data_IF_619827488371
#
_entry.id   IF_619827488371
#
_cell.length_a   1.000
_cell.length_b   1.000
_cell.length_c   1.000
_cell.angle_alpha   90.00
_cell.angle_beta   90.00
_cell.angle_gamma   90.00
#
_symmetry.space_group_name_H-M   'P 1'
#
loop_
_entity.id
_entity.type
_entity.pdbx_description
1 polymer ?
#
# COMPACT_ATOMS: atom_id res chain seq x y z
N UNK A 1 -14.58 8.22 -5.38
CA UNK A 1 -14.24 8.66 -4.27
C UNK A 1 -12.77 7.54 -4.55
N UNK A 2 -11.72 7.05 -4.71
CA UNK A 2 -10.80 6.08 -4.66
C UNK A 2 -10.74 5.65 -3.27
N UNK A 3 -11.40 4.56 -3.15
CA UNK A 3 -11.57 3.65 -2.11
C UNK A 3 -9.98 3.14 -1.46
N UNK A 4 -9.29 3.49 -1.30
CA UNK A 4 -8.09 2.70 -0.77
C UNK A 4 -7.89 3.17 0.48
N UNK A 5 -7.27 1.71 1.00
CA UNK A 5 -7.39 1.85 2.58
C UNK A 5 -5.90 1.25 2.78
N UNK A 6 -4.63 1.87 3.52
CA UNK A 6 -3.46 1.39 3.73
C UNK A 6 -3.62 1.08 5.06
N UNK A 7 -3.26 -0.38 5.04
CA UNK A 7 -2.57 -1.07 6.80
C UNK A 7 -0.97 -0.26 6.96
N UNK A 8 -0.70 0.30 7.57
CA UNK A 8 0.14 1.47 8.13
C UNK A 8 1.18 1.41 9.10
N UNK A 9 1.88 0.96 9.62
CA UNK A 9 3.06 1.06 10.59
C UNK A 9 3.80 2.10 10.42
N UNK A 10 3.85 3.32 11.48
CA UNK A 10 4.46 4.79 11.11
C UNK A 10 5.95 4.13 11.49
N UNK A 11 6.83 3.14 12.56
CA UNK A 11 7.47 2.70 12.20
C UNK A 11 8.51 2.62 11.38
N UNK A 12 7.39 1.66 10.08
CA UNK A 12 8.33 0.95 8.79
C UNK A 12 8.53 1.81 7.34
N UNK A 13 9.98 1.94 6.78
CA UNK A 13 9.97 3.17 6.24
C UNK A 13 9.58 1.99 5.30
N UNK A 14 9.35 1.19 4.77
CA UNK A 14 8.50 0.68 3.83
C UNK A 14 7.21 0.79 3.92
N UNK A 15 6.38 1.22 4.99
CA UNK A 15 5.01 1.43 5.21
C UNK A 15 5.06 3.01 4.75
N UNK A 16 6.03 3.97 5.20
CA UNK A 16 6.02 5.22 4.78
C UNK A 16 6.05 5.52 3.17
N UNK A 17 7.08 4.71 2.96
CA UNK A 17 7.03 5.10 1.25
C UNK A 17 5.90 4.63 0.59
N UNK A 18 4.87 3.81 0.87
CA UNK A 18 4.48 3.50 0.08
C UNK A 18 3.05 4.39 0.95
N UNK A 19 2.24 5.03 1.84
CA UNK A 19 1.86 5.66 2.53
C UNK A 19 2.14 6.85 1.10
N UNK A 20 3.13 7.41 1.36
CA UNK A 20 3.84 8.75 0.40
C UNK A 20 3.49 8.54 -1.19
N UNK A 21 3.63 7.03 -2.12
CA UNK A 21 3.21 7.04 -2.63
C UNK A 21 1.67 7.11 -3.22
N UNK A 22 0.93 6.55 -2.36
CA UNK A 22 -0.38 6.80 -2.34
C UNK A 22 -0.59 7.99 -2.47
N UNK A 23 -0.10 9.14 -1.72
CA UNK A 23 -0.30 10.45 -1.30
C UNK A 23 0.14 11.19 -2.40
N UNK A 24 1.34 10.73 -3.40
CA UNK A 24 1.72 11.24 -4.96
C UNK A 24 1.15 11.54 -5.87
N UNK A 25 0.01 9.87 -5.86
CA UNK A 25 -0.98 9.85 -6.94
C UNK A 25 -2.09 10.80 -6.65
N UNK A 26 -2.25 11.48 -5.71
CA UNK A 26 -3.32 12.24 -5.08
C UNK A 26 -4.38 11.64 -4.46
N UNK A 27 -4.85 10.75 -3.93
CA UNK A 27 -5.40 9.95 -3.69
C UNK A 27 -4.85 10.19 -1.76
N UNK A 28 -6.06 10.51 -0.85
CA UNK A 28 -5.60 10.66 0.29
C UNK A 28 -6.47 9.35 1.01
N UNK A 29 -5.74 7.86 1.21
CA UNK A 29 -5.84 6.97 1.63
C UNK A 29 -6.73 6.65 2.87
N UNK A 30 -7.35 5.57 3.29
CA UNK A 30 -8.02 5.70 4.21
C UNK A 30 -7.03 4.68 5.07
N UNK A 31 -6.23 5.19 6.23
CA UNK A 31 -5.13 4.76 6.73
C UNK A 31 -5.44 4.27 8.42
N UNK A 32 -5.17 2.59 8.36
CA UNK A 32 -5.56 1.80 9.57
C UNK A 32 -3.98 1.50 10.31
N UNK A 33 -3.57 1.95 11.36
CA UNK A 33 -3.02 2.05 12.64
C UNK A 33 -2.76 0.64 13.24
N UNK A 34 -2.67 -1.14 12.21
CA UNK A 34 -3.08 -2.22 12.65
C UNK A 34 -2.46 -2.33 13.97
N UNK A 35 -1.41 -1.88 14.62
CA UNK A 35 -0.97 -2.54 15.69
C UNK A 35 -1.72 -1.72 16.95
N UNK A 36 -2.51 -0.38 16.66
CA UNK A 36 -3.03 0.39 17.77
C UNK A 36 -4.53 0.08 17.76
N UNK A 37 -4.85 -0.26 16.19
CA UNK A 37 -6.40 -0.97 15.73
C UNK A 37 -6.61 -2.74 15.56
N UNK A 38 -5.97 -3.54 16.17
CA UNK A 38 -6.05 -4.65 15.91
C UNK A 38 -7.06 -5.50 14.98
N UNK A 39 -6.64 -6.27 14.13
CA UNK A 39 -7.99 -7.22 13.61
C UNK A 39 -8.63 -8.00 14.34
N UNK A 40 -10.26 -7.93 14.00
CA UNK A 40 -10.91 -8.94 14.57
C UNK A 40 -10.14 -10.32 14.71
N UNK A 41 -10.83 -11.31 16.00
CA UNK A 41 -10.54 -12.74 15.95
C UNK A 41 -10.75 -13.16 14.06
N UNK A 42 -11.93 -13.24 14.13
CA UNK A 42 -12.10 -13.40 12.10
C UNK A 42 -11.12 -12.98 11.24
N UNK A 43 -10.97 -11.95 11.44
CA UNK A 43 -10.27 -11.21 10.47
C UNK A 43 -8.55 -11.66 10.68
N UNK A 44 -8.04 -12.28 12.09
CA UNK A 44 -7.05 -12.86 12.09
C UNK A 44 -6.93 -14.64 12.17
N UNK A 45 -8.17 -15.17 11.85
CA UNK A 45 -8.23 -15.96 11.32
C UNK A 45 -8.04 -16.27 9.71
N UNK A 46 -8.58 -15.60 8.72
CA UNK A 46 -8.40 -15.07 7.52
C UNK A 46 -6.88 -15.08 7.10
N UNK A 47 -6.04 -14.26 7.89
CA UNK A 47 -4.82 -13.57 7.76
C UNK A 47 -3.79 -15.12 8.52
N UNK A 48 -4.23 -15.85 9.08
CA UNK A 48 -3.86 -17.33 9.38
C UNK A 48 -3.83 -18.70 8.43
N UNK A 49 -4.64 -18.01 7.35
CA UNK A 49 -4.77 -18.87 6.20
C UNK A 49 -3.85 -18.04 5.03
N UNK A 50 -3.41 -17.16 5.27
CA UNK A 50 -2.50 -16.07 3.92
C UNK A 50 -1.58 -15.64 4.52
N UNK A 51 -0.18 -16.19 5.45
CA UNK A 51 0.26 -15.77 6.07
C UNK A 51 1.69 -14.59 5.42
N UNK A 52 1.46 -14.37 4.18
CA UNK A 52 1.64 -12.78 3.41
C UNK A 52 1.22 -11.65 3.68
N UNK A 53 -0.28 -12.54 4.55
CA UNK A 53 -0.74 -11.29 5.23
C UNK A 53 -0.29 -10.57 6.60
N UNK A 54 0.67 -11.17 7.11
CA UNK A 54 1.08 -10.97 8.22
C UNK A 54 2.40 -9.57 8.09
N UNK A 55 3.38 -9.84 7.48
CA UNK A 55 3.73 -8.74 6.20
C UNK A 55 3.24 -7.60 6.13
N UNK A 56 3.81 -6.30 5.81
CA UNK A 56 3.23 -5.06 5.79
C UNK A 56 4.44 -3.96 5.21
N UNK A 57 3.61 -3.19 4.47
CA UNK A 57 2.60 -2.43 4.62
C UNK A 57 1.32 -3.22 3.41
N UNK A 58 0.01 -3.61 3.39
CA UNK A 58 -0.58 -3.60 2.88
C UNK A 58 -1.78 -2.95 2.48
N UNK A 59 -1.73 -3.04 1.01
CA UNK A 59 -2.74 -1.64 0.39
C UNK A 59 -4.10 -2.60 -0.35
N UNK A 60 -5.06 -2.11 -0.33
CA UNK A 60 -6.50 -2.61 -0.76
C UNK A 60 -7.25 -1.15 -1.73
N UNK A 61 -7.57 -1.56 -3.11
CA UNK A 61 -7.86 -0.81 -3.75
C UNK A 61 -8.98 -1.27 -4.52
N UNK A 62 -9.43 -0.61 -5.31
CA UNK A 62 -10.52 -1.52 -6.66
C UNK A 62 -9.67 -2.48 -7.53
N UNK A 63 -8.38 -2.04 -7.59
CA UNK A 63 -8.22 -2.76 -8.83
C UNK A 63 -7.27 -4.36 -8.01
N UNK A 64 -7.61 -4.37 -6.53
CA UNK A 64 -6.99 -5.47 -5.54
C UNK A 64 -6.43 -5.17 -4.53
N UNK A 65 -5.80 -6.02 -3.86
CA UNK A 65 -5.28 -6.48 -2.75
C UNK A 65 -3.49 -6.92 -2.84
N UNK A 66 -2.43 -5.89 -2.62
CA UNK A 66 -0.88 -6.49 -2.54
C UNK A 66 -0.50 -5.89 -1.02
N UNK A 67 0.47 -7.07 -0.80
CA UNK A 67 2.09 -6.91 0.19
C UNK A 67 2.42 -5.83 -0.51
N UNK A 68 2.57 -4.48 -0.18
CA UNK A 68 3.99 -3.56 -0.85
C UNK A 68 5.35 -3.83 -0.38
N UNK A 69 6.12 -4.93 -0.95
CA UNK A 69 7.52 -4.80 -0.26
C UNK A 69 7.89 -5.63 -1.39
N UNK A 70 8.57 -4.87 -2.30
CA UNK A 70 8.94 -3.08 -2.07
C UNK A 70 7.71 -2.45 -2.26
N UNK A 71 8.10 -1.07 -2.04
CA UNK A 71 6.89 -0.16 -1.89
C UNK A 71 6.09 -0.09 -3.12
N UNK A 72 7.13 0.40 -4.20
CA UNK A 72 6.59 0.67 -5.58
C UNK A 72 5.56 -0.12 -6.01
N UNK A 73 6.15 -1.84 -5.58
CA UNK A 73 4.53 -2.69 -5.90
C UNK A 73 3.40 -1.94 -5.83
N UNK A 74 2.97 -1.27 -4.77
CA UNK A 74 1.46 -0.01 -5.04
C UNK A 74 1.01 0.62 -6.25
N UNK A 75 1.65 0.90 -6.75
CA UNK A 75 1.82 1.18 -8.34
C UNK A 75 0.88 1.18 -9.24
N UNK A 76 0.92 -0.74 -9.25
CA UNK A 76 0.00 -1.32 -10.09
C UNK A 76 -1.41 -1.07 -9.59
N UNK A 77 -1.66 -0.71 -8.32
CA UNK A 77 -3.06 -0.95 -7.43
C UNK A 77 -3.52 0.58 -7.59
N UNK A 78 -3.01 1.35 -8.60
CA UNK A 78 -3.45 3.06 -8.11
C UNK A 78 -4.31 3.40 -9.22
N UNK A 79 -5.58 3.46 -9.21
CA UNK A 79 -6.37 3.42 -10.40
C UNK A 79 -6.14 5.17 -10.81
N UNK A 80 -4.86 5.05 -11.49
CA UNK A 80 -4.52 6.60 -12.02
C UNK A 80 -3.53 6.51 -13.21
N UNK A 81 -3.42 7.42 -13.71
CA UNK A 81 -2.56 7.76 -14.78
C UNK A 81 -1.00 7.35 -14.31
N UNK A 82 -0.38 7.04 -15.43
CA UNK A 82 1.43 7.39 -15.07
C UNK A 82 1.77 8.70 -14.00
N UNK A 83 2.11 8.33 -13.34
CA UNK A 83 2.97 8.91 -11.83
C UNK A 83 4.44 9.91 -12.28
N UNK A 84 5.06 11.37 -11.90
CA UNK A 84 6.21 11.72 -11.89
C UNK A 84 7.19 10.71 -10.65
N UNK A 85 8.47 10.88 -11.09
CA UNK A 85 8.93 9.97 -10.43
C UNK A 85 8.89 10.55 -9.06
N UNK A 86 9.18 9.43 -8.00
CA UNK A 86 8.60 9.51 -6.45
C UNK A 86 10.37 9.11 -6.14
N UNK A 87 10.89 9.87 -4.51
CA UNK A 87 12.25 9.78 -3.84
C UNK A 87 11.76 9.25 -3.00
N UNK A 88 12.05 7.98 -2.64
CA UNK A 88 12.04 7.50 -1.19
C UNK A 88 12.60 8.16 -0.18
N UNK A 89 12.79 8.02 1.04
CA UNK A 89 13.10 8.11 2.40
C UNK A 89 15.05 7.72 2.23
N UNK A 90 15.31 6.75 1.76
CA UNK A 90 16.15 6.69 1.87
C UNK A 90 17.54 6.85 0.34
N UNK A 91 16.44 8.27 -0.25
CA UNK A 91 16.75 8.86 -1.64
C UNK A 91 16.78 8.03 -3.29
N UNK A 92 16.55 6.85 -2.74
CA UNK A 92 16.03 6.16 -3.94
C UNK A 92 14.81 6.78 -4.68
N UNK A 93 15.41 6.58 -6.22
CA UNK A 93 14.01 7.17 -7.25
C UNK A 93 13.35 6.26 -7.76
N UNK A 94 12.10 6.03 -7.59
CA UNK A 94 10.77 5.44 -8.18
C UNK A 94 10.69 5.66 -9.37
N UNK A 95 10.12 4.73 -10.24
CA UNK A 95 9.84 5.39 -11.65
C UNK A 95 8.63 4.59 -12.21
N UNK A 96 7.15 5.28 -12.32
CA UNK A 96 6.54 4.82 -12.14
C UNK A 96 6.05 3.98 -13.75
N UNK A 97 5.99 3.08 -14.23
CA UNK A 97 5.74 2.08 -15.64
C UNK A 97 4.71 2.93 -16.09
N UNK A 98 2.93 3.30 -15.64
CA UNK A 98 2.22 3.48 -15.93
C UNK A 98 1.55 2.18 -16.16
N UNK A 99 2.27 0.91 -16.13
CA UNK A 99 1.12 -0.73 -15.86
C UNK A 99 0.36 -0.34 -14.65
N UNK A 100 -1.35 -1.09 -14.64
CA UNK A 100 -1.81 -1.25 -13.41
C UNK A 100 -1.98 -2.72 -13.54
N UNK A 101 -2.59 -3.03 -12.44
CA UNK A 101 -3.57 -4.74 -12.71
C UNK A 101 -4.90 -4.34 -13.36
N UNK A 102 -5.18 -5.21 -14.26
CA UNK A 102 -5.70 -5.76 -14.78
C UNK A 102 -5.87 -4.63 -16.10
N UNK A 103 -4.96 -3.37 -16.30
CA UNK A 103 -4.86 -3.01 -17.51
C UNK A 103 -3.85 -3.85 -18.73
#
# INVERSE_FOLDING_TARGET
>A
MSNVTIFHNPACGTSRNVLGLIRHAGIEPDVIEYLKTPPSKDEIRSFAQNPILMNRPIVKTPLGVKLCRPSEDVLELLPVGPLPPFTKEDGEVVHDTGVRRGA
#
